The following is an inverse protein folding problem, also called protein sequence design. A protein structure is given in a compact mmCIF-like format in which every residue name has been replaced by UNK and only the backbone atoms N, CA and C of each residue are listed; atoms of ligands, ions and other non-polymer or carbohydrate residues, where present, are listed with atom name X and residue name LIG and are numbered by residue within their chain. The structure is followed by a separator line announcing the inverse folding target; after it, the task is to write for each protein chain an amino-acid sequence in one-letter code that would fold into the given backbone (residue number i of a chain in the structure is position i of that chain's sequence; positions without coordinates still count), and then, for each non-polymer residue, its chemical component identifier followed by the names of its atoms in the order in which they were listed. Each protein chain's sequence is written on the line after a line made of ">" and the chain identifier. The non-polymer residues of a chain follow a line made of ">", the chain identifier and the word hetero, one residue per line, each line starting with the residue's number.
data_IF_769371296713
#
_entry.id   IF_769371296713
#
_cell.length_a   1.000
_cell.length_b   1.000
_cell.length_c   1.000
_cell.angle_alpha   90.00
_cell.angle_beta   90.00
_cell.angle_gamma   90.00
#
_symmetry.space_group_name_H-M   'P 1'
#
loop_
_entity.id
_entity.type
_entity.pdbx_description
1 polymer ?
#
# COMPACT_ATOMS: atom_id res chain seq x y z
N UNK A 1 6.34 17.43 -28.07
CA UNK A 1 6.12 16.10 -28.37
C UNK A 1 5.38 15.56 -27.25
N UNK A 2 4.20 15.55 -27.44
CA UNK A 2 3.36 15.09 -26.35
C UNK A 2 2.94 13.31 -26.60
N UNK A 3 3.66 12.96 -25.11
CA UNK A 3 2.83 11.12 -25.07
C UNK A 3 2.09 11.42 -24.63
N UNK A 4 0.95 11.26 -25.32
CA UNK A 4 -0.45 10.73 -24.53
C UNK A 4 -0.40 9.67 -24.28
N UNK A 5 0.61 8.53 -24.02
CA UNK A 5 0.35 7.17 -23.88
C UNK A 5 -0.77 7.11 -22.47
N UNK A 6 -2.02 6.81 -23.39
CA UNK A 6 -3.03 6.50 -22.09
C UNK A 6 -3.02 4.70 -21.61
N UNK A 7 -2.40 4.81 -20.84
CA UNK A 7 -1.61 3.91 -20.47
C UNK A 7 -2.83 2.96 -19.76
N UNK A 8 -4.07 1.96 -20.25
CA UNK A 8 -4.76 1.65 -19.25
C UNK A 8 -4.06 0.75 -18.53
N UNK A 9 -3.98 0.80 -17.14
CA UNK A 9 -3.53 -0.11 -16.46
C UNK A 9 -4.92 -0.93 -15.92
N UNK A 10 -4.77 -2.12 -16.20
CA UNK A 10 -5.15 -3.09 -16.01
C UNK A 10 -5.25 -3.30 -14.13
N UNK A 11 -6.60 -3.36 -13.57
CA UNK A 11 -6.65 -3.83 -12.19
C UNK A 11 -6.17 -5.19 -12.26
N UNK A 12 -4.63 -5.51 -11.39
CA UNK A 12 -4.66 -6.96 -10.97
C UNK A 12 -5.62 -8.06 -10.63
N UNK A 13 -5.74 -9.08 -10.45
CA UNK A 13 -6.25 -10.34 -9.70
C UNK A 13 -5.65 -10.51 -8.47
N UNK A 14 -6.01 -11.24 -7.14
CA UNK A 14 -4.88 -11.13 -6.16
C UNK A 14 -3.96 -12.07 -6.16
N UNK A 15 -3.85 -12.82 -7.20
CA UNK A 15 -2.98 -13.99 -7.11
C UNK A 15 -1.53 -12.71 -7.82
N UNK A 16 -2.02 -12.10 -9.29
CA UNK A 16 -0.87 -11.04 -9.70
C UNK A 16 -0.76 -9.92 -9.10
N UNK A 17 -1.60 -9.72 -7.80
CA UNK A 17 -0.76 -8.31 -7.02
C UNK A 17 0.01 -8.85 -5.81
N UNK A 18 -0.45 -10.46 -5.65
CA UNK A 18 0.29 -10.62 -4.84
C UNK A 18 1.58 -10.69 -5.07
N UNK A 19 1.70 -11.29 -6.56
CA UNK A 19 3.22 -12.16 -7.18
C UNK A 19 3.63 -10.49 -7.40
N UNK A 20 3.11 -9.08 -7.41
CA UNK A 20 3.70 -8.18 -7.69
C UNK A 20 4.30 -7.52 -6.41
N UNK A 21 3.65 -7.31 -5.46
CA UNK A 21 3.61 -6.90 -4.00
C UNK A 21 4.89 -8.20 -3.95
N UNK A 22 5.19 -8.82 -3.42
CA UNK A 22 5.86 -9.79 -3.01
C UNK A 22 7.35 -10.03 -3.36
N UNK A 23 7.54 -9.94 -4.89
CA UNK A 23 8.82 -9.83 -5.58
C UNK A 23 9.19 -8.29 -5.02
N UNK A 24 8.55 -7.21 -4.85
CA UNK A 24 9.48 -5.92 -4.64
C UNK A 24 9.51 -6.19 -3.17
N UNK A 25 8.89 -6.98 -2.32
CA UNK A 25 9.33 -6.47 -0.86
C UNK A 25 10.72 -7.84 -0.26
N UNK A 26 11.08 -8.23 -1.58
CA UNK A 26 12.00 -9.34 -1.45
C UNK A 26 11.63 -10.52 -0.31
N UNK A 27 10.91 -10.92 -0.22
CA UNK A 27 10.96 -11.39 1.00
C UNK A 27 10.57 -13.28 0.81
N UNK A 28 11.79 -13.38 1.56
CA UNK A 28 12.20 -14.86 1.42
C UNK A 28 12.33 -15.72 2.87
N UNK A 29 11.23 -16.34 2.91
CA UNK A 29 10.65 -17.74 3.75
C UNK A 29 10.78 -17.29 5.62
N UNK A 30 11.20 -16.38 5.85
CA UNK A 30 11.35 -16.40 7.39
C UNK A 30 10.24 -15.32 7.92
N UNK A 31 9.54 -15.65 7.32
CA UNK A 31 7.90 -14.51 7.40
C UNK A 31 6.05 -14.97 7.81
N UNK A 32 6.28 -16.30 8.65
CA UNK A 32 5.22 -17.22 8.42
C UNK A 32 4.54 -15.82 9.41
N UNK A 33 5.06 -15.40 10.56
CA UNK A 33 4.06 -14.22 11.10
C UNK A 33 3.88 -13.17 10.59
N UNK A 34 4.73 -12.49 9.24
CA UNK A 34 4.68 -11.46 8.63
C UNK A 34 3.40 -11.71 7.32
N UNK A 35 3.52 -12.64 6.30
CA UNK A 35 2.57 -12.86 5.49
C UNK A 35 1.18 -12.71 5.63
N UNK A 36 0.36 -12.79 6.97
CA UNK A 36 -0.74 -12.51 7.07
C UNK A 36 -1.14 -10.89 6.41
N UNK A 37 -0.09 -10.65 7.64
CA UNK A 37 -0.25 -8.60 7.40
C UNK A 37 0.27 -8.22 5.65
N UNK A 38 1.27 -8.60 5.37
CA UNK A 38 1.82 -8.96 3.80
C UNK A 38 0.98 -8.70 2.84
N UNK A 39 0.14 -10.14 2.91
CA UNK A 39 -1.56 -10.24 2.38
C UNK A 39 -2.58 -9.14 2.65
N UNK A 40 -2.81 -8.83 3.39
CA UNK A 40 -3.54 -7.97 4.22
C UNK A 40 -3.09 -6.21 3.18
N UNK A 41 -2.05 -6.11 3.08
CA UNK A 41 -1.96 -5.09 2.50
C UNK A 41 -1.48 -4.57 1.18
N UNK A 42 -1.16 -5.89 0.88
CA UNK A 42 -1.69 -6.47 -0.71
C UNK A 42 -2.80 -6.28 -1.42
N UNK A 43 -4.38 -6.62 -0.57
CA UNK A 43 -5.51 -6.35 -0.88
C UNK A 43 -5.86 -5.21 -0.63
N UNK A 44 -5.22 -4.32 0.39
CA UNK A 44 -5.90 -3.22 0.88
C UNK A 44 -5.16 -2.18 -0.76
N UNK A 45 -4.00 -2.48 -1.77
CA UNK A 45 -3.56 -1.93 -3.02
C UNK A 45 -4.75 -1.81 -4.10
N UNK A 46 -5.53 -2.70 -3.22
CA UNK A 46 -7.11 -2.71 -4.49
C UNK A 46 -6.76 -3.00 -6.59
N UNK A 47 -5.18 -3.85 -6.43
CA UNK A 47 -4.77 -4.41 -7.69
C UNK A 47 -4.39 -3.50 -8.62
N UNK A 48 -3.83 -2.29 -7.63
CA UNK A 48 -3.64 -1.03 -8.32
C UNK A 48 -2.06 -1.32 -8.10
N UNK A 49 -0.88 -1.54 -9.90
CA UNK A 49 0.63 -2.13 -9.92
C UNK A 49 1.56 -1.05 -9.16
N UNK A 50 0.94 0.42 -9.41
CA UNK A 50 1.57 1.44 -8.64
C UNK A 50 1.51 1.33 -7.07
N UNK A 51 0.63 1.01 -6.95
CA UNK A 51 0.68 1.34 -5.13
C UNK A 51 1.23 -0.04 -4.98
N UNK A 52 1.37 -1.57 -5.27
CA UNK A 52 1.58 -2.74 -5.28
C UNK A 52 2.89 -2.72 -5.03
N UNK A 53 3.56 -1.90 -5.71
CA UNK A 53 5.11 -1.73 -5.97
C UNK A 53 5.68 -0.53 -5.17
N UNK A 54 5.00 0.22 -4.87
CA UNK A 54 4.89 1.45 -4.22
C UNK A 54 5.35 0.72 -2.42
N UNK A 55 4.18 0.46 -2.12
CA UNK A 55 4.01 -0.41 -0.96
C UNK A 55 5.42 -1.69 -0.69
N UNK A 56 5.15 -2.26 -1.88
CA UNK A 56 6.14 -3.85 -1.71
C UNK A 56 7.67 -3.13 -1.65
N UNK A 57 8.48 -1.77 -2.33
CA UNK A 57 9.57 -1.14 -1.99
C UNK A 57 9.82 -0.73 -0.72
N UNK A 58 8.77 0.06 -0.49
CA UNK A 58 8.77 0.42 1.78
C UNK A 58 9.20 -0.76 2.59
N UNK A 59 7.81 -1.71 2.30
CA UNK A 59 8.30 -2.65 2.96
C UNK A 59 9.27 -3.71 2.98
N UNK A 60 10.22 -3.52 1.83
CA UNK A 60 11.18 -4.46 1.36
C UNK A 60 12.47 -4.59 2.84
N UNK A 61 13.20 -5.31 3.06
CA UNK A 61 14.12 -5.87 3.95
C UNK A 61 13.88 -5.96 5.36
N UNK A 62 12.24 -5.63 5.71
CA UNK A 62 11.39 -5.67 6.81
C UNK A 62 11.08 -6.77 7.53
N UNK A 63 11.85 -7.35 8.34
CA UNK A 63 12.04 -8.73 8.83
C UNK A 63 11.30 -8.47 9.98
N UNK A 64 10.79 -7.66 10.32
CA UNK A 64 10.18 -7.79 12.06
C UNK A 64 8.59 -7.21 11.60
N UNK A 65 7.60 -7.94 12.97
CA UNK A 65 6.24 -8.09 12.25
C UNK A 65 5.50 -6.25 12.58
N UNK A 66 6.17 -5.52 13.28
CA UNK A 66 5.53 -4.67 13.96
C UNK A 66 5.43 -3.63 12.78
N UNK A 67 6.56 -2.94 12.17
CA UNK A 67 6.12 -2.23 10.72
C UNK A 67 5.13 -2.80 9.70
N UNK A 68 5.15 -4.42 10.00
CA UNK A 68 3.65 -4.24 8.62
C UNK A 68 2.74 -4.18 9.09
N UNK A 69 2.46 -4.52 10.25
CA UNK A 69 1.17 -4.03 11.39
C UNK A 69 0.61 -2.52 11.49
N UNK A 70 1.81 -2.09 11.80
CA UNK A 70 1.83 -0.55 11.44
C UNK A 70 1.39 0.20 9.59
N UNK A 71 1.55 -0.67 9.19
CA UNK A 71 1.18 -0.09 7.51
C UNK A 71 0.35 -0.10 7.15
N UNK A 72 -0.35 -1.47 7.67
CA UNK A 72 -1.47 -2.33 7.57
C UNK A 72 -2.60 -0.90 8.42
N UNK A 73 -2.38 -0.98 9.42
CA UNK A 73 -3.19 0.14 10.34
C UNK A 73 -3.31 1.40 9.51
N UNK A 74 -2.08 2.21 8.68
CA UNK A 74 -2.38 3.47 8.66
C UNK A 74 -2.96 3.10 7.44
N UNK A 75 -3.23 2.02 6.56
CA UNK A 75 -3.35 2.18 5.37
C UNK A 75 -5.58 1.87 5.36
N UNK A 76 -5.71 1.14 6.90
CA UNK A 76 -7.19 0.71 7.11
C UNK A 76 -7.63 2.08 7.59
N UNK A 77 -6.52 3.45 8.15
CA UNK A 77 -7.28 4.08 8.70
C UNK A 77 -7.90 5.41 7.64
N UNK A 78 -9.33 5.78 8.36
CA UNK A 78 -9.96 6.52 7.20
C UNK A 78 -8.91 7.51 7.30
N UNK A 79 -9.65 8.18 5.91
CA UNK A 79 -8.57 9.39 5.70
C UNK A 79 -10.05 10.52 6.04
N UNK A 80 -9.83 11.03 7.68
CA UNK A 80 -9.98 11.97 7.95
C UNK A 80 -9.20 12.91 7.46
N UNK A 81 -10.40 13.70 6.47
CA UNK A 81 -10.20 14.97 5.95
C UNK A 81 -9.71 16.01 7.19
N UNK A 82 -8.53 16.24 7.45
CA UNK A 82 -8.28 17.59 8.65
C UNK A 82 -8.08 18.80 8.05
N UNK A 83 -9.06 18.82 7.41
CA UNK A 83 -8.70 20.32 6.29
C UNK A 83 -10.30 21.57 6.83
N UNK A 84 -10.61 21.22 8.18
CA UNK A 84 -11.73 21.96 8.54
C UNK A 84 -11.99 22.36 10.04
N UNK A 85 -11.10 22.20 10.89
CA UNK A 85 -10.94 22.28 12.23
C UNK A 85 -10.62 23.99 12.07
N UNK A 86 -9.65 24.46 11.18
CA UNK A 86 -8.99 25.51 11.69
C UNK A 86 -9.79 26.96 10.78
N UNK A 87 -10.84 26.73 10.08
CA UNK A 87 -11.72 27.48 9.15
C UNK A 87 -12.90 28.58 9.81
N UNK A 88 -12.78 27.53 11.22
CA UNK A 88 -13.81 28.39 12.41
C UNK A 88 -13.37 29.44 13.31
N UNK A 89 -11.91 29.72 12.88
CA UNK A 89 -11.48 30.68 14.17
C UNK A 89 -11.40 32.06 13.26
N UNK A 90 -11.83 32.23 12.35
CA UNK A 90 -11.60 33.58 11.15
C UNK A 90 -13.00 34.41 11.66
N UNK A 91 -13.94 34.15 12.28
CA UNK A 91 -14.86 34.88 12.69
C UNK A 91 -15.32 35.32 14.06
N UNK A 92 -14.47 36.19 14.57
CA UNK A 92 -14.41 37.53 15.49
C UNK A 92 -13.91 38.23 15.28
#
# INVERSE_FOLDING_TARGET
>A
MGIDVEVKVAVLNNEEAWQLFSRNAENDVSLEDIRPFAEAIARECCGLPLALVTMGVAMRKKTKVEPWMHALNELQRPVLVHHTSQIRSISH
#
